data_IF_847597740984
#
_entry.id   IF_847597740984
#
_cell.length_a   1.000
_cell.length_b   1.000
_cell.length_c   1.000
_cell.angle_alpha   90.00
_cell.angle_beta   90.00
_cell.angle_gamma   90.00
#
_symmetry.space_group_name_H-M   'P 1'
#
loop_
_entity.id
_entity.type
_entity.pdbx_description
1 polymer ?
#
# COMPACT_ATOMS: atom_id res chain seq x y z
N UNK A 1 3.43 -15.05 11.44
CA UNK A 1 2.80 -14.94 10.21
C UNK A 1 3.27 -13.78 9.18
N UNK A 2 2.35 -14.36 7.99
CA UNK A 2 2.61 -13.90 6.37
C UNK A 2 0.95 -12.50 6.35
N UNK A 3 1.99 -11.58 6.37
CA UNK A 3 0.77 -10.22 6.38
C UNK A 3 1.41 -9.31 5.78
N UNK A 4 0.38 -9.60 4.67
CA UNK A 4 0.56 -8.29 3.38
C UNK A 4 -0.11 -6.79 3.96
N UNK A 5 1.08 -5.88 3.66
CA UNK A 5 0.77 -4.21 3.80
C UNK A 5 0.34 -3.91 2.64
N UNK A 6 -1.03 -3.09 2.74
CA UNK A 6 -1.22 -2.45 1.43
C UNK A 6 -0.63 -0.84 1.92
N UNK A 7 0.13 -0.17 1.47
CA UNK A 7 0.40 1.07 1.59
C UNK A 7 0.57 2.16 -0.10
N UNK A 8 0.68 3.34 -0.11
CA UNK A 8 0.39 4.12 -1.20
C UNK A 8 -0.70 3.90 -1.75
N UNK A 9 -1.05 3.90 -3.01
CA UNK A 9 -2.36 3.27 -3.61
C UNK A 9 -2.82 4.73 -4.36
N UNK A 10 -3.51 5.06 -5.08
CA UNK A 10 -3.71 6.53 -5.94
C UNK A 10 -4.77 7.45 -5.15
N UNK A 11 -3.83 8.37 -4.15
CA UNK A 11 -4.69 9.17 -3.46
C UNK A 11 -4.07 10.40 -3.06
N UNK A 12 -4.49 11.46 -2.61
CA UNK A 12 -3.92 12.63 -2.40
C UNK A 12 -2.94 12.68 -1.49
N UNK A 13 -3.64 11.45 -0.49
CA UNK A 13 -2.71 11.10 1.02
C UNK A 13 -2.03 10.34 0.42
N UNK A 14 -1.00 9.67 -0.56
CA UNK A 14 0.02 8.44 -0.55
C UNK A 14 0.99 8.93 -0.05
N UNK A 15 1.36 9.93 -0.32
CA UNK A 15 2.55 10.08 0.64
C UNK A 15 2.59 9.98 1.99
N UNK A 16 1.51 9.90 3.00
CA UNK A 16 1.08 9.50 4.11
C UNK A 16 0.46 8.51 4.41
N UNK A 17 0.48 7.47 3.70
CA UNK A 17 0.15 6.19 2.81
C UNK A 17 2.15 5.47 3.15
N UNK A 18 3.03 6.02 2.04
CA UNK A 18 3.81 5.32 1.93
C UNK A 18 4.92 5.39 3.67
N UNK A 19 4.71 6.57 4.02
CA UNK A 19 5.17 6.76 5.30
C UNK A 19 4.57 5.44 6.57
N UNK A 20 3.37 5.89 6.74
CA UNK A 20 2.72 4.89 7.71
C UNK A 20 2.86 3.59 7.50
N UNK A 21 2.77 3.28 6.09
CA UNK A 21 2.98 1.67 5.94
C UNK A 21 3.84 1.35 6.32
N UNK A 22 5.31 2.01 6.02
CA UNK A 22 6.29 1.30 6.14
C UNK A 22 6.65 1.55 7.55
N UNK A 23 6.39 2.38 8.69
CA UNK A 23 6.02 2.31 9.52
C UNK A 23 5.83 0.88 10.12
N UNK A 24 4.74 0.70 9.98
CA UNK A 24 3.56 -0.47 10.24
C UNK A 24 4.50 -1.81 9.70
N UNK A 25 5.21 -1.68 8.23
CA UNK A 25 6.12 -3.14 7.95
C UNK A 25 7.22 -3.43 8.75
N UNK A 26 8.09 -2.45 9.17
CA UNK A 26 9.40 -1.92 10.93
C UNK A 26 8.46 -3.14 11.58
N UNK A 27 7.39 -2.09 11.96
CA UNK A 27 7.11 -3.15 13.58
C UNK A 27 6.79 -4.22 13.02
N UNK A 28 5.99 -4.36 12.39
CA UNK A 28 5.39 -5.86 12.10
C UNK A 28 6.96 -6.94 11.55
N UNK A 29 7.65 -6.74 10.95
CA UNK A 29 9.24 -7.42 11.36
C UNK A 29 9.77 -7.23 12.62
N UNK A 30 9.92 -6.32 13.10
CA UNK A 30 10.54 -6.30 14.35
C UNK A 30 9.69 -7.32 15.28
N UNK A 31 8.30 -7.51 14.77
CA UNK A 31 7.40 -8.62 15.94
C UNK A 31 7.28 -9.74 15.53
N UNK A 32 8.79 -10.06 14.19
CA UNK A 32 8.96 -11.41 13.95
C UNK A 32 7.86 -12.24 13.29
N UNK A 33 7.02 -10.95 12.28
CA UNK A 33 6.62 -11.44 10.95
C UNK A 33 6.81 -11.86 9.65
N UNK A 34 6.60 -12.39 9.03
CA UNK A 34 6.96 -12.05 7.17
C UNK A 34 6.18 -11.53 6.64
N UNK A 35 6.66 -10.61 5.93
CA UNK A 35 5.84 -8.98 5.22
C UNK A 35 5.81 -8.90 3.66
N UNK A 36 4.61 -8.61 3.24
CA UNK A 36 4.48 -8.38 1.80
C UNK A 36 4.00 -7.14 1.63
N UNK A 37 4.63 -6.42 0.78
CA UNK A 37 4.61 -5.14 0.71
C UNK A 37 4.10 -4.64 -0.80
N UNK A 38 2.90 -3.93 -1.00
CA UNK A 38 1.82 -4.14 -1.98
C UNK A 38 1.49 -2.66 -2.23
N UNK A 39 1.44 -2.35 -3.20
CA UNK A 39 1.00 -0.44 -3.57
C UNK A 39 -0.04 -0.99 -4.43
N UNK A 40 -1.47 -0.88 -4.54
CA UNK A 40 -2.75 -0.96 -4.91
C UNK A 40 -2.31 0.20 -6.23
N UNK A 41 -1.81 1.02 -6.80
CA UNK A 41 -1.39 2.06 -7.80
C UNK A 41 -0.12 1.83 -8.26
N UNK A 42 0.75 0.26 -7.95
CA UNK A 42 1.40 -0.29 -9.17
C UNK A 42 0.87 -1.68 -9.49
N UNK A 43 -0.66 -1.98 -9.04
CA UNK A 43 -0.82 -3.55 -9.79
C UNK A 43 -0.21 -4.18 -8.51
N UNK A 44 0.30 -5.57 -9.67
CA UNK A 44 1.22 -6.51 -8.86
C UNK A 44 2.78 -6.35 -8.80
N UNK A 45 2.83 -5.07 -8.62
CA UNK A 45 4.23 -4.50 -8.09
C UNK A 45 4.75 -4.51 -6.64
N UNK A 46 5.68 -5.35 -6.41
CA UNK A 46 6.04 -5.49 -4.85
C UNK A 46 6.87 -4.26 -4.33
N UNK A 47 7.21 -4.19 -3.21
CA UNK A 47 7.98 -2.82 -2.72
C UNK A 47 8.96 -4.15 -1.60
N UNK A 48 10.17 -2.83 -1.57
CA UNK A 48 10.57 -3.59 -0.53
C UNK A 48 11.26 -2.26 0.88
N UNK A 49 11.33 -3.15 1.78
CA UNK A 49 11.48 -1.43 2.78
C UNK A 49 12.68 -0.50 2.84
N UNK A 50 13.64 -1.32 1.37
CA UNK A 50 14.86 -0.26 1.00
C UNK A 50 14.56 0.20 -0.54
N UNK A 51 13.64 0.03 -1.11
CA UNK A 51 12.96 1.42 -2.14
C UNK A 51 12.93 2.18 -1.75
N UNK A 52 13.26 3.76 -2.75
CA UNK A 52 13.86 5.27 -2.18
C UNK A 52 12.19 5.38 -2.07
N UNK A 53 11.21 4.83 -2.54
CA UNK A 53 9.85 5.37 -2.42
C UNK A 53 9.36 5.71 -0.87
N UNK A 54 10.01 4.58 0.11
CA UNK A 54 9.86 4.44 1.44
C UNK A 54 10.22 5.07 2.06
N UNK A 55 11.85 5.76 2.01
CA UNK A 55 12.11 6.61 2.75
C UNK A 55 12.44 8.33 2.49
N UNK A 56 10.62 8.36 1.93
CA UNK A 56 10.50 9.91 1.38
C UNK A 56 9.95 10.66 2.72
N UNK A 57 10.04 11.68 2.65
CA UNK A 57 9.52 12.62 4.16
C UNK A 57 7.89 13.06 3.36
N UNK A 58 6.76 12.95 4.43
CA UNK A 58 5.48 13.32 3.66
C UNK A 58 5.80 15.13 3.63
N UNK A 59 5.12 15.27 2.11
CA UNK A 59 5.56 16.45 2.39
C UNK A 59 4.33 17.63 3.02
N UNK A 60 4.52 19.02 2.87
CA UNK A 60 3.70 19.95 2.95
C UNK A 60 2.65 19.84 2.88
N UNK A 61 2.24 20.06 1.61
CA UNK A 61 1.57 20.03 0.73
C UNK A 61 1.02 18.30 0.02
N UNK A 62 -0.36 18.72 -0.36
CA UNK A 62 -0.78 17.32 -0.32
C UNK A 62 -0.06 17.24 -2.23
N UNK A 63 0.11 16.16 -2.80
CA UNK A 63 0.14 16.54 -4.24
C UNK A 63 -1.04 17.03 -5.16
N UNK A 64 -0.83 17.63 -6.73
CA UNK A 64 -1.88 17.95 -7.30
C UNK A 64 -1.99 16.58 -8.31
N UNK A 65 -3.69 16.83 -8.85
CA UNK A 65 -3.98 15.62 -9.40
C UNK A 65 -3.33 14.92 -10.32
N UNK A 66 -2.42 15.98 -11.19
CA UNK A 66 -1.30 15.69 -12.31
C UNK A 66 -0.16 14.72 -11.80
N UNK A 67 -0.13 14.70 -10.10
CA UNK A 67 1.47 14.20 -10.21
C UNK A 67 1.11 12.49 -8.79
N UNK A 68 -0.45 12.50 -9.05
CA UNK A 68 -0.64 11.36 -8.95
C UNK A 68 -1.18 10.06 -9.79
N UNK A 69 -0.36 8.81 -9.33
CA UNK A 69 -0.53 7.34 -10.31
C UNK A 69 -1.96 7.61 -11.41
N UNK A 70 -1.95 7.29 -12.71
CA UNK A 70 -3.22 7.12 -13.15
C UNK A 70 -3.78 6.38 -12.40
N UNK A 71 -5.06 6.60 -12.87
CA UNK A 71 -6.00 5.97 -11.96
C UNK A 71 -6.69 4.97 -13.03
N UNK A 72 -6.84 3.46 -11.92
CA UNK A 72 -6.92 2.23 -12.92
C UNK A 72 -7.41 1.12 -11.93
N UNK A 73 -8.92 1.44 -11.65
CA UNK A 73 -9.47 0.74 -11.07
C UNK A 73 -8.90 -1.30 -10.66
N UNK A 74 -8.45 -1.56 -12.33
CA UNK A 74 -7.78 -3.08 -12.73
C UNK A 74 -6.21 -3.40 -11.93
N UNK A 75 -5.44 -1.74 -11.12
CA UNK A 75 -4.66 -2.09 -10.27
C UNK A 75 -4.99 -2.65 -9.03
N UNK A 76 -5.63 -2.63 -8.79
CA UNK A 76 -6.26 -2.76 -7.08
C UNK A 76 -6.85 -4.49 -7.55
N UNK A 77 -7.34 -4.90 -8.36
CA UNK A 77 -7.57 -6.20 -8.81
C UNK A 77 -6.54 -7.09 -8.83
N UNK A 78 -5.49 -6.61 -9.36
CA UNK A 78 -4.15 -7.25 -9.97
C UNK A 78 -3.33 -7.32 -8.66
N UNK A 79 -3.42 -6.09 -7.67
CA UNK A 79 -3.13 -6.67 -6.44
C UNK A 79 -3.60 -7.74 -5.33
N UNK A 80 -5.12 -7.67 -5.33
CA UNK A 80 -5.33 -8.78 -4.86
C UNK A 80 -5.39 -10.11 -5.71
N UNK A 81 -5.53 -9.86 -6.58
CA UNK A 81 -5.12 -11.33 -7.03
C UNK A 81 -3.93 -12.21 -7.14
N UNK A 82 -2.91 -10.68 -7.07
CA UNK A 82 -1.33 -10.92 -6.68
C UNK A 82 -1.62 -11.56 -5.43
N UNK A 83 -2.40 -11.41 -4.15
CA UNK A 83 -1.88 -11.47 -2.71
C UNK A 83 -3.02 -13.21 -2.39
N UNK A 84 -3.46 -13.20 -3.15
CA UNK A 84 -4.33 -14.29 -3.64
C UNK A 84 -3.35 -15.64 -3.51
N UNK A 85 -2.92 -15.62 -4.33
CA UNK A 85 -1.88 -16.58 -5.14
C UNK A 85 -0.55 -16.78 -3.88
N UNK A 86 -0.67 -16.23 -2.63
CA UNK A 86 0.65 -16.00 -1.99
C UNK A 86 0.34 -17.02 -0.45
N UNK A 87 -0.31 -17.18 -0.16
CA UNK A 87 -1.00 -17.58 1.38
C UNK A 87 -0.86 -16.82 2.46
N UNK A 88 -1.32 -15.54 1.82
CA UNK A 88 -1.27 -14.09 3.13
C UNK A 88 -2.10 -14.92 4.38
N UNK A 89 -1.84 -14.71 5.83
CA UNK A 89 -2.35 -14.74 7.09
C UNK A 89 -3.40 -13.59 6.98
N UNK A 90 -3.37 -12.37 7.05
CA UNK A 90 -3.81 -11.32 7.34
C UNK A 90 -3.01 -10.54 6.29
N UNK A 91 -4.13 -9.15 5.66
CA UNK A 91 -4.05 -8.14 4.85
C UNK A 91 -3.90 -6.63 6.04
N UNK A 92 -3.24 -6.12 6.19
CA UNK A 92 -2.89 -5.14 7.02
C UNK A 92 -3.51 -3.68 5.77
N UNK A 93 -4.27 -2.93 5.82
CA UNK A 93 -4.67 -1.72 5.27
C UNK A 93 -4.15 -0.61 5.58
N UNK A 94 -3.43 -0.34 5.75
CA UNK A 94 -2.17 1.41 5.73
C UNK A 94 -2.43 2.19 4.38
N UNK A 95 -3.71 2.21 3.83
CA UNK A 95 -3.94 3.64 2.83
C UNK A 95 -4.99 4.29 3.61
N UNK A 96 -4.42 5.47 2.86
CA UNK A 96 -5.06 6.68 2.81
C UNK A 96 -5.86 7.45 2.22
N UNK A 97 -7.33 8.04 2.39
CA UNK A 97 -7.75 8.66 1.30
C UNK A 97 -8.21 7.70 0.26
N UNK A 98 -9.14 7.84 -0.81
CA UNK A 98 -9.70 7.50 -1.76
C UNK A 98 -10.54 6.29 -1.36
N UNK A 99 -9.78 5.03 -2.26
CA UNK A 99 -10.28 3.71 -2.61
C UNK A 99 -9.58 3.08 -1.27
N UNK A 100 -8.82 3.71 -0.35
CA UNK A 100 -8.04 2.99 0.72
C UNK A 100 -8.83 3.23 1.92
N UNK A 101 -10.05 4.23 2.17
CA UNK A 101 -10.85 4.23 3.54
C UNK A 101 -11.97 4.72 2.57
N UNK A 102 -12.50 4.28 1.80
CA UNK A 102 -14.27 4.28 1.25
C UNK A 102 -14.55 3.03 1.09
N UNK A 103 -13.98 2.16 1.52
CA UNK A 103 -14.66 0.71 1.31
C UNK A 103 -14.50 0.24 0.07
N UNK A 104 -13.65 0.09 -1.14
CA UNK A 104 -13.49 -0.34 -1.93
C UNK A 104 -12.26 -1.38 -2.06
N UNK A 105 -11.54 -0.87 -1.65
CA UNK A 105 -10.40 -2.18 -0.86
C UNK A 105 -11.15 -3.30 -0.13
N UNK A 106 -11.72 -2.73 0.89
CA UNK A 106 -12.44 -4.06 1.64
C UNK A 106 -13.14 -4.65 0.74
N UNK A 107 -14.54 -4.17 0.24
CA UNK A 107 -15.17 -4.84 -0.48
C UNK A 107 -14.41 -5.95 -1.52
N UNK A 108 -13.22 -5.97 -1.57
CA UNK A 108 -12.49 -6.84 -2.64
C UNK A 108 -11.96 -7.71 -1.47
N UNK A 109 -11.34 -7.82 -0.20
CA UNK A 109 -10.65 -8.28 0.37
C UNK A 109 -11.44 -9.34 1.45
#
# INVERSE_FOLDING_TARGET
>A
MKIAVLLGGNSPEREVSLASGEAIARALLENQHEIILVDPALGAGQLNLNEPILQGNVPVRPPSLKDLPEDSSFRIIESVDYLSGRSVDLVFVGLHGGAGEDGRVQGLL
#
